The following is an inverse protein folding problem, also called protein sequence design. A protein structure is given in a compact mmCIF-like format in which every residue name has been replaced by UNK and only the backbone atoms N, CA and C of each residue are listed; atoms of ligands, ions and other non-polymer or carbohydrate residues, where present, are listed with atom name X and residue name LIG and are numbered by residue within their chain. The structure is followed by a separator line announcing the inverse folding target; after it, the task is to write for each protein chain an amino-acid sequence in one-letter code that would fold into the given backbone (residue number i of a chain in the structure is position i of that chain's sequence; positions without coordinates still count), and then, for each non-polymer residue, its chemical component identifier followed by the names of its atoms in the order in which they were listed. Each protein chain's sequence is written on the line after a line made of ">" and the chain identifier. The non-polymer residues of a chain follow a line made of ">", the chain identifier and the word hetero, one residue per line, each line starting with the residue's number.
data_IF_348468924993
#
_entry.id   IF_348468924993
#
_cell.length_a   1.000
_cell.length_b   1.000
_cell.length_c   1.000
_cell.angle_alpha   90.00
_cell.angle_beta   90.00
_cell.angle_gamma   90.00
#
_symmetry.space_group_name_H-M   'P 1'
#
loop_
_entity.id
_entity.type
_entity.pdbx_description
1 polymer ?
#
# COMPACT_ATOMS: atom_id res chain seq x y z
N UNK A 1 77.61 -26.11 -20.74
CA UNK A 1 76.28 -25.48 -20.93
C UNK A 1 75.40 -26.19 -21.58
N UNK A 2 74.67 -26.29 -20.22
CA UNK A 2 73.04 -27.51 -20.86
C UNK A 2 71.85 -26.59 -20.47
N UNK A 3 70.99 -26.42 -21.40
CA UNK A 3 69.83 -25.56 -21.54
C UNK A 3 68.52 -26.67 -21.05
N UNK A 4 68.41 -26.32 -20.07
CA UNK A 4 66.73 -26.76 -19.47
C UNK A 4 66.01 -26.22 -20.02
N UNK A 5 65.07 -27.52 -21.03
CA UNK A 5 63.99 -27.27 -21.55
C UNK A 5 62.78 -27.44 -20.24
N UNK A 6 61.57 -26.14 -20.18
CA UNK A 6 60.94 -26.32 -19.19
C UNK A 6 59.47 -26.99 -19.87
N UNK A 7 58.52 -27.79 -19.45
CA UNK A 7 57.65 -28.57 -20.34
C UNK A 7 56.55 -27.27 -20.05
N UNK A 8 55.49 -27.41 -21.25
CA UNK A 8 54.61 -26.45 -21.26
C UNK A 8 53.18 -26.80 -20.78
N UNK A 9 52.94 -26.53 -19.68
CA UNK A 9 51.05 -27.01 -19.12
C UNK A 9 50.17 -27.05 -20.36
N UNK A 10 49.83 -27.17 -20.73
CA UNK A 10 48.33 -27.28 -21.60
C UNK A 10 46.68 -26.83 -20.43
N UNK A 11 46.71 -26.09 -20.19
CA UNK A 11 45.56 -25.71 -19.54
C UNK A 11 43.94 -25.77 -20.20
N UNK A 12 43.39 -27.45 -19.92
CA UNK A 12 42.30 -27.54 -20.38
C UNK A 12 41.56 -26.87 -19.92
N UNK A 13 40.68 -25.79 -20.67
CA UNK A 13 39.80 -24.82 -19.97
C UNK A 13 38.53 -25.92 -20.84
N UNK A 14 37.85 -25.89 -19.33
CA UNK A 14 36.51 -26.83 -19.35
C UNK A 14 35.48 -25.93 -19.70
N UNK A 15 34.94 -25.37 -20.79
CA UNK A 15 33.91 -24.58 -21.43
C UNK A 15 32.51 -25.38 -20.57
N UNK A 16 31.97 -24.84 -19.07
CA UNK A 16 30.60 -25.20 -18.26
C UNK A 16 29.90 -24.30 -19.39
N UNK A 17 29.13 -25.18 -20.39
CA UNK A 17 27.85 -24.53 -20.51
C UNK A 17 27.35 -24.34 -19.42
N UNK A 18 26.61 -23.23 -19.17
CA UNK A 18 25.32 -23.33 -18.11
C UNK A 18 23.99 -23.54 -18.86
N UNK A 19 23.08 -23.90 -18.58
CA UNK A 19 21.78 -24.46 -19.09
C UNK A 19 21.25 -23.09 -18.98
N UNK A 20 20.10 -23.16 -20.03
CA UNK A 20 19.52 -22.25 -20.51
C UNK A 20 18.56 -22.06 -19.88
N UNK A 21 18.76 -20.36 -19.32
CA UNK A 21 17.72 -19.66 -18.19
C UNK A 21 16.43 -20.41 -18.30
N UNK A 22 15.99 -20.62 -18.12
CA UNK A 22 14.08 -21.09 -18.22
C UNK A 22 13.24 -19.99 -18.04
N UNK A 23 12.15 -19.36 -19.74
CA UNK A 23 11.88 -18.67 -19.71
C UNK A 23 11.02 -18.74 -18.56
N UNK A 24 11.18 -17.56 -17.75
CA UNK A 24 10.22 -16.93 -16.99
C UNK A 24 8.73 -16.98 -17.35
N UNK A 25 7.81 -18.04 -16.89
CA UNK A 25 6.47 -18.16 -17.35
C UNK A 25 5.72 -16.66 -17.11
N UNK A 26 5.74 -15.77 -18.41
CA UNK A 26 5.10 -14.45 -18.50
C UNK A 26 3.67 -14.62 -17.61
N UNK A 27 3.77 -14.60 -16.65
CA UNK A 27 2.68 -14.30 -15.70
C UNK A 27 1.68 -13.22 -16.87
N UNK A 28 0.24 -13.99 -17.61
CA UNK A 28 -0.31 -12.74 -18.29
C UNK A 28 -1.22 -11.92 -17.07
N UNK A 29 -1.56 -10.62 -17.97
CA UNK A 29 -1.66 -9.15 -17.12
C UNK A 29 -3.56 -9.71 -17.17
N UNK A 30 -3.50 -11.23 -16.19
CA UNK A 30 -4.94 -11.30 -15.93
C UNK A 30 -5.38 -11.21 -14.90
N UNK A 31 -4.73 -10.76 -14.16
CA UNK A 31 -5.16 -10.58 -12.34
C UNK A 31 -4.81 -9.14 -12.50
N UNK A 32 -5.32 -8.18 -13.10
CA UNK A 32 -5.44 -7.30 -12.33
C UNK A 32 -7.00 -6.58 -11.40
N UNK A 33 -6.44 -6.42 -10.46
CA UNK A 33 -6.85 -5.85 -9.35
C UNK A 33 -8.16 -5.22 -9.41
N UNK A 34 -9.33 -5.85 -9.36
CA UNK A 34 -10.74 -5.32 -9.64
C UNK A 34 -10.85 -4.35 -8.87
N UNK A 35 -9.99 -3.32 -8.95
CA UNK A 35 -10.51 -2.06 -7.87
C UNK A 35 -10.83 -1.08 -9.51
N UNK A 36 -12.11 -0.10 -8.86
CA UNK A 36 -11.84 1.10 -10.22
C UNK A 36 -10.53 2.04 -10.63
N UNK A 37 -9.72 2.05 -9.88
CA UNK A 37 -8.29 2.91 -10.40
C UNK A 37 -7.63 1.87 -11.50
N UNK A 38 -6.96 0.86 -11.58
CA UNK A 38 -6.23 0.42 -12.11
C UNK A 38 -7.18 0.01 -13.88
N UNK A 39 -8.65 -0.16 -13.17
CA UNK A 39 -9.05 -0.49 -14.61
C UNK A 39 -9.24 0.95 -15.45
N UNK A 40 -9.54 2.26 -14.85
CA UNK A 40 -9.18 3.52 -15.30
C UNK A 40 -7.63 3.43 -16.00
N UNK A 41 -6.90 3.48 -15.66
CA UNK A 41 -5.29 3.34 -15.80
C UNK A 41 -4.99 2.72 -17.05
N UNK A 42 -5.88 1.34 -17.32
CA UNK A 42 -5.44 0.80 -18.31
C UNK A 42 -6.66 1.44 -19.38
N UNK A 43 -7.03 2.24 -19.45
CA UNK A 43 -7.98 2.82 -20.47
C UNK A 43 -6.78 4.56 -20.98
N UNK A 44 -5.94 4.91 -20.64
CA UNK A 44 -5.02 6.21 -20.23
C UNK A 44 -3.92 5.88 -21.51
N UNK A 45 -3.60 6.56 -21.93
CA UNK A 45 -2.20 6.55 -22.99
C UNK A 45 -0.80 6.23 -22.35
N UNK A 46 -0.01 5.99 -22.63
CA UNK A 46 1.00 5.62 -22.60
C UNK A 46 2.05 5.92 -23.22
N UNK A 47 2.58 7.31 -22.32
CA UNK A 47 3.82 8.15 -23.04
C UNK A 47 5.18 8.10 -22.22
N UNK A 48 5.89 8.28 -22.96
CA UNK A 48 7.62 8.09 -22.09
C UNK A 48 7.66 8.84 -21.02
N UNK A 49 8.39 8.32 -20.19
CA UNK A 49 8.23 8.84 -18.60
C UNK A 49 9.52 9.89 -19.08
N UNK A 50 9.39 10.45 -17.85
CA UNK A 50 10.44 12.09 -17.45
C UNK A 50 11.62 10.96 -16.81
N UNK A 51 12.87 11.26 -16.69
CA UNK A 51 13.51 10.66 -15.69
C UNK A 51 13.05 11.08 -14.17
N UNK A 52 12.14 12.43 -13.72
CA UNK A 52 11.41 12.76 -12.54
C UNK A 52 10.01 11.56 -12.65
N UNK A 53 9.77 11.32 -13.37
CA UNK A 53 8.95 10.02 -12.93
C UNK A 53 8.90 9.17 -13.07
N UNK A 54 10.00 8.40 -13.25
CA UNK A 54 10.64 7.36 -13.42
C UNK A 54 11.12 7.26 -12.06
N UNK A 55 11.68 8.26 -11.59
CA UNK A 55 12.18 7.93 -10.12
C UNK A 55 11.38 8.49 -9.06
N UNK A 56 10.57 9.25 -9.62
CA UNK A 56 9.22 9.42 -8.56
C UNK A 56 8.66 8.16 -8.03
N UNK A 57 8.12 7.17 -9.13
CA UNK A 57 7.35 5.75 -9.26
C UNK A 57 7.95 4.75 -8.70
N UNK A 58 9.37 4.82 -8.96
CA UNK A 58 10.33 3.74 -7.91
C UNK A 58 10.47 4.20 -6.61
N UNK A 59 10.30 5.29 -6.16
CA UNK A 59 10.11 6.10 -4.86
C UNK A 59 9.36 5.62 -4.41
N UNK A 60 8.12 6.30 -4.32
CA UNK A 60 6.30 5.65 -4.52
C UNK A 60 6.50 4.27 -3.85
N UNK A 61 6.99 3.41 -4.84
CA UNK A 61 7.10 2.27 -4.42
C UNK A 61 7.48 1.50 -3.35
N UNK A 62 8.79 2.20 -3.16
CA UNK A 62 9.10 1.77 -1.46
C UNK A 62 8.51 2.66 -0.17
N UNK A 63 8.08 3.78 -0.48
CA UNK A 63 7.36 4.74 0.38
C UNK A 63 6.34 3.65 0.76
N UNK A 64 5.25 3.52 0.02
CA UNK A 64 4.18 2.90 0.61
C UNK A 64 4.65 1.24 1.10
N UNK A 65 5.74 0.55 0.59
CA UNK A 65 5.98 -0.44 1.08
C UNK A 65 6.39 -0.05 2.77
N UNK A 66 7.05 0.95 3.17
CA UNK A 66 7.56 1.62 4.26
C UNK A 66 6.27 1.89 5.14
N UNK A 67 5.77 2.56 4.48
CA UNK A 67 3.77 2.66 5.09
C UNK A 67 3.38 1.28 5.60
N UNK A 68 3.31 0.37 4.11
CA UNK A 68 2.68 -0.63 5.08
C UNK A 68 3.27 -1.44 6.11
N UNK A 69 4.60 -1.68 6.14
CA UNK A 69 5.43 -2.23 6.79
C UNK A 69 5.44 -1.61 8.39
N UNK A 70 5.03 -0.55 8.42
CA UNK A 70 5.62 0.18 9.90
C UNK A 70 4.11 -0.70 10.61
N UNK A 71 2.67 -0.35 9.33
CA UNK A 71 1.54 -0.73 9.89
C UNK A 71 1.58 -1.94 10.15
N UNK A 72 1.78 -2.56 9.82
CA UNK A 72 2.15 -4.35 9.76
C UNK A 72 2.99 -4.60 11.64
N UNK A 73 3.92 -3.77 11.85
CA UNK A 73 4.77 -3.64 12.59
C UNK A 73 3.66 -3.23 13.81
N UNK A 74 2.97 -2.06 13.64
CA UNK A 74 2.32 -1.44 14.78
C UNK A 74 0.78 -2.26 15.00
N UNK A 75 0.60 -2.95 14.37
CA UNK A 75 -0.76 -3.71 14.49
C UNK A 75 0.08 -5.01 15.19
N UNK A 76 0.92 -5.78 14.94
CA UNK A 76 1.27 -6.67 15.53
C UNK A 76 2.01 -6.33 17.09
N UNK A 77 2.30 -5.01 17.11
CA UNK A 77 2.48 -4.77 18.96
C UNK A 77 1.68 -4.22 19.42
N UNK A 78 0.41 -3.36 19.00
CA UNK A 78 -0.83 -2.81 19.61
C UNK A 78 -1.97 -3.34 19.67
N UNK A 79 -2.12 -4.56 18.46
CA UNK A 79 -3.28 -5.23 18.18
C UNK A 79 -4.63 -4.09 17.42
N UNK A 80 -4.49 -3.10 17.39
CA UNK A 80 -5.28 -2.22 16.98
C UNK A 80 -6.08 -1.93 15.58
N UNK A 81 -7.43 -2.19 15.25
CA UNK A 81 -7.08 -2.34 14.26
C UNK A 81 -7.21 -1.25 12.93
N UNK A 82 -6.93 -0.28 12.92
CA UNK A 82 -6.91 0.93 12.19
C UNK A 82 -5.30 0.51 11.38
N UNK A 83 -4.49 0.34 12.02
CA UNK A 83 -3.04 -0.20 11.50
C UNK A 83 -3.38 -1.66 10.63
N UNK A 84 -4.18 -2.79 10.97
CA UNK A 84 -4.36 -3.75 9.69
C UNK A 84 -5.12 -3.49 8.75
N UNK A 85 -5.76 -2.39 8.84
CA UNK A 85 -6.84 -1.77 7.89
C UNK A 85 -6.31 -0.40 7.02
N UNK A 86 -5.59 0.01 7.37
CA UNK A 86 -4.18 0.74 6.77
C UNK A 86 -3.57 0.46 5.78
N UNK A 87 -3.00 -0.91 6.56
CA UNK A 87 -1.71 -1.60 5.94
C UNK A 87 -1.80 -2.50 4.48
N UNK A 88 -3.42 -2.82 4.68
CA UNK A 88 -4.17 -3.22 4.01
C UNK A 88 -4.49 -2.66 2.53
N UNK A 89 -4.56 -1.18 2.90
CA UNK A 89 -4.68 -0.16 2.36
C UNK A 89 -3.18 0.15 1.34
N UNK A 90 -2.40 0.70 1.94
CA UNK A 90 -1.01 0.33 1.51
C UNK A 90 -0.42 -0.48 0.54
N UNK A 91 -1.06 -1.74 0.65
CA UNK A 91 -0.65 -2.77 -0.23
C UNK A 91 -1.24 -2.73 -1.00
N UNK A 92 -2.93 -1.94 -1.25
CA UNK A 92 -3.47 -2.16 -2.73
C UNK A 92 -2.84 -0.75 -3.55
N UNK A 93 -2.11 0.10 -2.74
CA UNK A 93 -1.45 1.11 -3.11
C UNK A 93 -0.21 0.85 -4.11
N UNK A 94 0.79 -0.10 -3.38
CA UNK A 94 1.67 -0.73 -3.60
C UNK A 94 1.76 -1.64 -5.07
N UNK A 95 0.45 -2.17 -4.72
CA UNK A 95 -0.25 -2.69 -6.46
C UNK A 95 -0.63 -2.06 -7.50
N UNK A 96 -1.07 -0.89 -7.02
CA UNK A 96 -1.55 0.31 -8.10
C UNK A 96 -0.12 0.82 -8.47
N UNK A 97 1.02 1.06 -7.78
CA UNK A 97 2.55 1.76 -8.35
C UNK A 97 3.13 0.64 -9.07
N UNK A 98 3.09 -0.78 -8.80
CA UNK A 98 3.65 -1.76 -9.66
C UNK A 98 2.86 -1.72 -10.76
N UNK A 99 1.19 -1.99 -11.01
CA UNK A 99 1.27 -1.81 -12.27
C UNK A 99 1.48 -1.05 -13.34
N UNK A 100 1.47 0.15 -13.19
CA UNK A 100 2.22 1.29 -13.04
C UNK A 100 3.90 1.60 -13.86
N UNK A 101 4.91 0.79 -12.84
CA UNK A 101 6.38 -0.24 -13.09
C UNK A 101 6.16 -1.01 -14.11
N UNK A 102 5.28 -1.92 -14.25
CA UNK A 102 5.18 -2.98 -15.34
C UNK A 102 4.78 -2.56 -16.52
N UNK A 103 3.88 -1.40 -16.64
CA UNK A 103 3.15 -1.52 -17.55
C UNK A 103 4.68 -0.48 -19.01
N UNK A 104 5.47 0.31 -17.98
CA UNK A 104 6.52 0.94 -18.49
C UNK A 104 7.87 -0.02 -18.23
N UNK A 105 7.69 -0.74 -18.26
CA UNK A 105 9.08 -2.07 -17.91
C UNK A 105 10.33 -1.92 -17.55
N UNK A 106 9.69 -0.98 -15.90
CA UNK A 106 10.54 -0.71 -15.02
C UNK A 106 11.00 -1.94 -14.30
N UNK A 107 12.17 -2.35 -13.54
CA UNK A 107 11.78 -2.99 -12.39
C UNK A 107 11.60 -3.18 -11.13
N UNK A 108 10.80 -3.63 -10.61
CA UNK A 108 10.26 -3.50 -9.25
C UNK A 108 11.57 -3.23 -8.00
N UNK A 109 11.60 -2.24 -7.30
CA UNK A 109 12.89 -1.99 -6.70
C UNK A 109 12.37 -2.88 -5.28
N UNK A 110 10.84 -2.97 -4.75
CA UNK A 110 10.90 -3.80 -3.86
C UNK A 110 10.36 -5.47 -3.94
N UNK A 111 10.92 -5.85 -5.30
CA UNK A 111 10.82 -7.06 -5.69
C UNK A 111 11.82 -8.12 -4.51
N UNK A 112 11.38 -9.43 -4.10
CA UNK A 112 12.35 -9.85 -3.02
C UNK A 112 12.90 -9.19 -1.42
N UNK A 113 12.29 -8.34 -1.41
CA UNK A 113 12.50 -7.85 -0.01
C UNK A 113 11.85 -8.09 0.59
N UNK A 114 12.13 -8.73 1.99
CA UNK A 114 11.09 -8.97 3.31
C UNK A 114 10.87 -7.68 4.05
N UNK A 115 10.03 -7.75 4.52
CA UNK A 115 9.38 -7.19 5.44
C UNK A 115 10.37 -5.67 6.54
N UNK A 116 10.58 -5.06 6.55
CA UNK A 116 11.25 -3.68 7.00
C UNK A 116 12.72 -3.46 6.53
N UNK A 117 12.61 -4.13 5.29
CA UNK A 117 13.98 -4.13 4.54
C UNK A 117 13.78 -3.24 3.09
N UNK A 118 14.45 -2.06 2.63
CA UNK A 118 14.20 -1.17 1.47
C UNK A 118 15.82 -1.11 1.05
N UNK A 119 15.78 -1.23 -0.48
CA UNK A 119 16.96 -0.47 -1.31
C UNK A 119 17.08 0.75 -0.95
N UNK A 120 16.54 1.68 -0.96
CA UNK A 120 16.52 2.71 -0.01
C UNK A 120 16.91 3.00 0.75
N UNK A 121 18.06 3.63 1.10
CA UNK A 121 19.22 3.88 2.28
C UNK A 121 18.27 4.86 3.38
N UNK A 122 17.70 5.85 2.49
CA UNK A 122 16.75 6.83 3.53
C UNK A 122 15.80 6.09 4.18
N UNK A 123 14.83 5.52 3.21
CA UNK A 123 14.18 4.48 3.55
C UNK A 123 14.03 3.61 4.72
N UNK A 124 15.30 3.07 4.56
CA UNK A 124 15.49 1.76 5.60
C UNK A 124 15.64 2.72 6.90
N UNK A 125 16.50 3.69 7.10
CA UNK A 125 16.72 4.50 8.24
C UNK A 125 15.98 5.34 8.96
N UNK A 126 14.54 5.71 8.35
CA UNK A 126 13.24 5.89 8.15
C UNK A 126 12.55 5.19 9.08
N UNK A 127 11.97 3.87 7.98
CA UNK A 127 11.46 2.89 9.24
C UNK A 127 12.00 2.42 10.34
N UNK A 128 13.23 2.21 10.41
CA UNK A 128 13.98 1.98 11.71
C UNK A 128 13.53 2.84 12.87
N UNK A 129 14.05 4.21 12.92
CA UNK A 129 13.36 5.50 13.67
C UNK A 129 11.99 5.11 13.51
N UNK A 130 10.69 5.22 12.65
CA UNK A 130 9.51 5.02 12.68
C UNK A 130 8.88 4.20 14.00
N UNK A 131 9.55 3.20 13.11
CA UNK A 131 9.23 1.55 14.46
C UNK A 131 9.49 1.39 15.75
N UNK A 132 10.22 2.38 16.12
CA UNK A 132 11.31 2.65 17.31
C UNK A 132 10.53 3.88 18.18
N UNK A 133 10.16 4.80 17.37
CA UNK A 133 9.38 5.48 18.07
C UNK A 133 7.78 5.12 18.17
N UNK A 134 7.02 4.46 17.43
CA UNK A 134 6.05 3.47 17.59
C UNK A 134 5.48 2.81 18.30
N UNK A 135 6.56 2.35 18.93
CA UNK A 135 6.84 1.35 19.84
C UNK A 135 6.73 1.57 21.82
N UNK A 136 6.71 2.72 21.68
CA UNK A 136 7.07 3.65 23.02
C UNK A 136 5.69 3.42 23.26
N UNK A 137 4.77 3.96 22.66
CA UNK A 137 3.00 3.84 23.01
C UNK A 137 2.11 3.94 22.01
N UNK A 138 0.83 3.44 22.41
CA UNK A 138 -0.36 3.30 21.40
C UNK A 138 -0.33 5.23 20.67
N UNK A 139 -0.38 6.23 21.47
CA UNK A 139 -0.61 7.30 21.03
C UNK A 139 0.43 7.96 20.19
N UNK A 140 1.55 7.17 20.63
CA UNK A 140 3.51 7.50 19.80
C UNK A 140 2.71 6.81 18.67
N UNK A 141 2.26 5.82 18.42
CA UNK A 141 2.31 4.40 17.29
C UNK A 141 1.26 5.62 16.55
N UNK A 142 -0.01 6.08 16.69
CA UNK A 142 -0.84 7.13 16.02
C UNK A 142 -0.23 8.16 15.07
N UNK A 143 0.29 8.95 16.46
CA UNK A 143 1.49 10.01 15.41
C UNK A 143 2.44 9.58 15.10
N UNK A 144 2.86 8.46 14.64
CA UNK A 144 4.00 8.07 13.51
C UNK A 144 3.28 7.79 12.44
N UNK A 145 1.54 7.01 12.31
CA UNK A 145 0.95 7.01 11.58
C UNK A 145 0.47 8.05 10.89
N UNK A 146 0.18 9.31 11.46
CA UNK A 146 -0.10 10.67 11.02
C UNK A 146 1.36 11.46 10.82
N UNK A 147 2.74 11.02 10.95
CA UNK A 147 3.38 11.41 10.22
C UNK A 147 4.20 10.83 8.89
N UNK A 148 3.56 9.40 8.78
CA UNK A 148 3.92 8.83 7.55
C UNK A 148 3.26 9.10 6.22
N UNK A 149 1.78 9.64 6.68
CA UNK A 149 0.79 9.97 5.91
C UNK A 149 0.99 11.65 5.54
N UNK A 150 1.42 12.54 6.46
CA UNK A 150 1.78 13.78 6.23
C UNK A 150 3.34 13.79 4.92
N UNK A 151 4.15 12.86 4.96
CA UNK A 151 5.22 12.66 4.34
C UNK A 151 4.91 12.67 3.14
N UNK A 152 4.35 11.15 2.67
CA UNK A 152 3.89 10.60 1.76
C UNK A 152 3.18 11.32 0.76
N UNK A 153 2.05 12.79 1.32
CA UNK A 153 1.52 13.63 0.84
C UNK A 153 1.73 14.50 0.17
N UNK A 154 3.13 14.94 1.15
CA UNK A 154 4.19 16.02 0.52
C UNK A 154 5.39 15.56 -0.55
N UNK A 155 5.34 14.20 -0.65
CA UNK A 155 6.57 13.98 -1.94
C UNK A 155 5.60 13.43 -2.81
N UNK A 156 4.19 13.04 -3.02
CA UNK A 156 3.49 12.58 -3.70
C UNK A 156 2.76 14.23 -3.94
N UNK A 157 2.81 15.02 -3.59
CA UNK A 157 2.30 16.51 -3.92
C UNK A 157 3.42 16.61 -5.03
N UNK A 158 4.80 16.56 -4.56
CA UNK A 158 6.13 17.37 -5.58
C UNK A 158 6.17 16.22 -6.59
N UNK A 159 5.61 14.89 -6.74
CA UNK A 159 5.52 14.19 -7.92
C UNK A 159 4.71 14.99 -8.93
N UNK A 160 3.48 15.58 -8.52
CA UNK A 160 2.23 16.39 -9.36
C UNK A 160 2.96 17.21 -9.93
N UNK A 161 3.61 17.95 -9.51
CA UNK A 161 4.13 19.40 -9.77
C UNK A 161 5.10 19.19 -10.80
N UNK A 162 6.05 18.49 -10.66
CA UNK A 162 7.13 18.04 -11.80
C UNK A 162 6.52 16.83 -12.79
N UNK A 163 5.49 16.00 -12.47
CA UNK A 163 5.07 15.03 -13.65
C UNK A 163 3.98 15.85 -14.96
N UNK A 164 3.99 15.22 -15.96
CA UNK A 164 3.26 15.27 -16.69
C UNK A 164 2.61 14.37 -17.84
N UNK A 165 2.82 12.83 -17.77
CA UNK A 165 1.91 11.88 -17.81
C UNK A 165 0.24 11.75 -16.97
N UNK A 166 -0.23 11.98 -17.69
CA UNK A 166 -1.35 11.86 -17.24
C UNK A 166 -2.09 10.28 -16.75
N UNK A 167 -1.57 9.10 -16.90
CA UNK A 167 -1.44 8.13 -16.24
C UNK A 167 -0.66 8.14 -14.64
N UNK A 168 0.15 8.44 -14.85
CA UNK A 168 1.25 8.84 -13.83
C UNK A 168 0.86 9.85 -12.90
N UNK A 169 -0.34 11.17 -12.95
CA UNK A 169 -1.03 12.01 -12.16
C UNK A 169 -2.42 11.59 -12.06
N UNK A 170 -2.97 10.69 -12.69
CA UNK A 170 -4.14 9.64 -12.25
C UNK A 170 -3.86 9.16 -11.19
N UNK A 171 -2.38 8.34 -11.39
CA UNK A 171 -2.10 7.24 -10.09
C UNK A 171 -1.71 8.26 -8.85
N UNK A 172 -1.15 9.38 -8.79
CA UNK A 172 -0.67 10.09 -7.48
C UNK A 172 -1.79 11.02 -7.37
N UNK A 173 -3.21 11.33 -7.74
CA UNK A 173 -4.25 11.78 -7.09
C UNK A 173 -4.73 10.54 -6.29
N UNK A 174 -4.78 9.07 -6.88
CA UNK A 174 -5.26 8.48 -6.44
C UNK A 174 -4.61 8.05 -4.90
N UNK A 175 -3.70 7.74 -4.85
CA UNK A 175 -2.57 7.71 -3.90
C UNK A 175 -2.84 8.77 -2.36
N UNK A 176 -2.55 10.07 -3.06
CA UNK A 176 -2.72 11.41 -2.69
C UNK A 176 -4.24 11.14 -1.00
N UNK A 177 -5.56 10.55 -2.37
CA UNK A 177 -6.67 10.58 -1.32
C UNK A 177 -6.56 9.54 -0.46
N UNK A 178 -6.03 8.63 -0.65
CA UNK A 178 -5.69 7.42 0.19
C UNK A 178 -5.03 7.98 1.65
N UNK A 179 -3.82 8.27 1.56
CA UNK A 179 -3.27 9.08 2.43
C UNK A 179 -3.81 10.61 3.25
N UNK A 180 -4.67 11.50 2.24
CA UNK A 180 -5.48 12.23 3.05
C UNK A 180 -6.92 11.76 3.92
N UNK A 181 -7.04 10.25 3.73
CA UNK A 181 -7.73 9.56 4.68
C UNK A 181 -7.54 9.00 5.44
N UNK A 182 -6.01 8.22 5.32
CA UNK A 182 -5.54 7.89 6.55
C UNK A 182 -4.95 8.78 7.67
N UNK A 183 -4.91 10.06 7.39
CA UNK A 183 -4.40 11.15 8.24
C UNK A 183 -4.92 11.51 9.07
N UNK A 184 -6.33 11.46 8.06
CA UNK A 184 -7.85 12.15 8.91
C UNK A 184 -8.03 10.77 9.82
N UNK A 185 -7.65 9.74 9.46
CA UNK A 185 -7.63 8.50 10.65
C UNK A 185 -6.75 8.70 12.13
N UNK A 186 -5.73 8.78 11.44
CA UNK A 186 -4.77 8.55 12.78
C UNK A 186 -4.81 9.80 13.58
N UNK A 187 -5.49 11.07 12.90
CA UNK A 187 -5.34 12.51 13.50
C UNK A 187 -6.88 12.24 14.46
N UNK A 188 -7.29 11.80 14.23
CA UNK A 188 -8.42 11.70 14.96
C UNK A 188 -8.76 10.27 16.01
N UNK A 189 -8.07 9.32 16.14
CA UNK A 189 -7.63 8.86 16.89
C UNK A 189 -6.60 8.96 17.80
N UNK A 190 -5.74 9.81 17.48
CA UNK A 190 -4.61 10.93 18.23
C UNK A 190 -5.31 11.71 19.49
N UNK A 191 -5.93 12.30 18.52
CA UNK A 191 -6.91 13.78 19.58
C UNK A 191 -7.70 13.18 20.14
N UNK A 192 -8.53 11.72 20.28
CA UNK A 192 -9.51 10.97 21.17
C UNK A 192 -8.60 10.37 22.37
N UNK A 193 -6.71 9.98 22.01
CA UNK A 193 -6.34 9.67 23.38
C UNK A 193 -5.85 11.13 24.03
N UNK A 194 -5.71 12.25 23.37
CA UNK A 194 -5.44 12.89 24.44
C UNK A 194 -4.34 13.67 23.43
N UNK A 195 -3.70 13.27 21.97
CA UNK A 195 -2.51 13.73 21.97
C UNK A 195 -3.03 14.53 20.77
N UNK A 196 -2.00 15.29 20.50
CA UNK A 196 -1.98 16.59 18.83
C UNK A 196 -0.91 16.24 18.08
N UNK A 197 -1.37 16.45 16.57
CA UNK A 197 -0.42 16.34 15.86
C UNK A 197 0.01 17.71 15.23
N UNK A 198 0.91 18.11 14.73
CA UNK A 198 1.30 19.38 14.05
C UNK A 198 2.40 18.86 12.71
N UNK A 199 2.02 19.20 11.47
CA UNK A 199 1.98 18.86 10.67
C UNK A 199 3.45 18.87 10.13
N UNK A 200 4.67 18.60 9.83
CA UNK A 200 5.65 18.03 9.84
C UNK A 200 6.84 18.66 7.92
N UNK A 201 5.93 18.00 7.61
CA UNK A 201 6.23 18.15 5.44
C UNK A 201 5.28 18.97 5.16
N UNK A 202 3.77 18.60 5.23
CA UNK A 202 2.58 19.65 5.02
C UNK A 202 2.60 21.10 5.21
N UNK A 203 2.36 21.80 4.75
CA UNK A 203 2.12 23.57 5.28
C UNK A 203 0.92 23.66 6.26
N UNK A 204 1.41 23.84 7.07
CA UNK A 204 -0.46 24.28 8.28
C UNK A 204 -1.47 24.61 7.23
N UNK A 205 -1.68 25.57 6.73
CA UNK A 205 -3.09 25.55 5.95
C UNK A 205 -3.57 23.85 5.03
N UNK A 206 -2.85 23.64 4.50
CA UNK A 206 -2.70 22.12 3.61
C UNK A 206 -3.98 21.00 4.65
N UNK A 207 -2.82 20.88 5.44
CA UNK A 207 -3.27 20.22 6.58
C UNK A 207 -4.17 20.42 7.24
N UNK A 208 -4.88 21.61 7.42
CA UNK A 208 -6.35 21.93 8.21
C UNK A 208 -7.02 22.16 6.99
N UNK A 209 -6.84 22.30 6.12
CA UNK A 209 -7.91 21.96 5.01
C UNK A 209 -8.25 19.91 4.54
N UNK A 210 -7.27 19.28 4.74
CA UNK A 210 -7.55 18.14 5.00
C UNK A 210 -8.12 17.48 6.02
N UNK A 211 -7.85 17.89 7.39
CA UNK A 211 -7.75 17.02 8.38
C UNK A 211 -9.95 17.79 8.94
N UNK A 212 -10.14 19.08 8.38
CA UNK A 212 -11.41 19.34 8.72
C UNK A 212 -12.55 18.91 7.45
N UNK A 213 -12.18 18.05 6.50
CA UNK A 213 -12.83 17.79 5.68
C UNK A 213 -13.09 16.10 5.92
N UNK A 214 -14.54 15.61 5.27
CA UNK A 214 -15.07 14.11 5.06
C UNK A 214 -13.85 13.52 4.51
N UNK A 215 -14.40 12.29 5.04
CA UNK A 215 -13.50 11.01 3.85
C UNK A 215 -14.13 10.93 2.79
N UNK A 216 -12.60 10.74 1.76
CA UNK A 216 -13.02 10.85 0.24
C UNK A 216 -13.26 9.37 -0.21
N UNK A 217 -14.55 8.76 0.13
CA UNK A 217 -15.48 7.50 -0.39
C UNK A 217 -15.79 7.13 -1.78
N UNK A 218 -15.23 6.02 -2.41
CA UNK A 218 -15.93 5.57 -3.80
C UNK A 218 -15.86 6.59 -4.74
N UNK A 219 -14.57 7.26 -4.80
CA UNK A 219 -14.26 7.94 -6.08
C UNK A 219 -12.77 7.68 -6.38
N UNK A 220 -13.04 7.48 -7.47
CA UNK A 220 -11.75 7.68 -8.59
C UNK A 220 -11.08 9.29 -9.18
N UNK A 221 -9.71 9.58 -9.39
CA UNK A 221 -9.55 10.84 -9.81
C UNK A 221 -8.83 10.62 -11.40
N UNK A 222 -9.32 11.34 -11.74
CA UNK A 222 -8.29 11.64 -13.15
C UNK A 222 -6.49 12.80 -12.49
N UNK A 223 -6.22 12.88 -13.96
CA UNK A 223 -4.80 13.61 -13.34
C UNK A 223 -5.02 14.97 -12.79
N UNK A 224 -6.29 15.48 -12.98
CA UNK A 224 -6.84 17.31 -12.40
C UNK A 224 -7.54 16.78 -11.25
N UNK A 225 -7.57 15.72 -10.51
CA UNK A 225 -7.46 15.65 -9.47
C UNK A 225 -9.37 15.65 -9.40
N UNK A 226 -10.01 15.31 -10.36
CA UNK A 226 -11.34 15.30 -10.32
C UNK A 226 -12.43 13.84 -10.27
N UNK A 227 -13.35 14.07 -9.93
CA UNK A 227 -13.90 12.48 -9.73
C UNK A 227 -14.38 11.78 -11.62
N UNK A 228 -14.10 10.71 -11.36
CA UNK A 228 -14.49 10.22 -12.72
C UNK A 228 -15.77 9.41 -12.72
N UNK A 229 -17.08 9.70 -13.70
CA UNK A 229 -17.84 8.85 -13.77
C UNK A 229 -17.88 7.18 -14.54
N UNK A 230 -18.37 6.40 -13.54
CA UNK A 230 -18.59 5.19 -14.14
C UNK A 230 -17.33 4.19 -13.65
N UNK A 231 -16.65 4.82 -12.94
CA UNK A 231 -15.04 3.83 -12.70
C UNK A 231 -15.42 3.88 -10.91
N UNK A 232 -16.56 3.33 -9.99
CA UNK A 232 -16.56 3.77 -8.45
C UNK A 232 -15.52 2.75 -8.34
N UNK A 233 -14.83 3.17 -7.65
CA UNK A 233 -13.80 2.02 -6.27
C UNK A 233 -14.94 1.18 -6.10
N UNK A 234 -14.79 -0.04 -6.43
CA UNK A 234 -15.79 -1.13 -5.83
C UNK A 234 -14.91 -1.39 -4.61
N UNK A 235 -16.51 -1.43 -3.46
CA UNK A 235 -16.11 -2.60 -2.32
C UNK A 235 -15.65 -3.60 -2.89
N UNK A 236 -14.20 -3.56 -1.85
CA UNK A 236 -13.94 -4.68 -1.35
C UNK A 236 -14.59 -5.64 -0.82
N UNK A 237 -15.70 -6.91 -1.85
CA UNK A 237 -16.16 -7.71 -1.31
C UNK A 237 -15.55 -9.12 -0.76
N UNK A 238 -14.18 -9.00 -0.93
CA UNK A 238 -13.99 -10.11 0.09
C UNK A 238 -13.70 -11.53 -0.95
N UNK A 239 -14.29 -11.02 -1.98
CA UNK A 239 -14.50 -12.55 -2.87
C UNK A 239 -13.04 -12.33 -3.48
N UNK A 240 -11.71 -12.21 -2.69
CA UNK A 240 -10.65 -13.05 -3.60
C UNK A 240 -10.46 -14.39 -3.82
N UNK A 241 -9.68 -14.99 -4.97
CA UNK A 241 -10.04 -16.47 -5.77
C UNK A 241 -9.55 -16.96 -4.89
N UNK A 242 -10.42 -18.16 -4.12
CA UNK A 242 -10.35 -18.52 -2.98
C UNK A 242 -11.18 -19.40 -2.18
N UNK A 243 -12.49 -18.98 -2.21
CA UNK A 243 -13.61 -20.01 -1.61
C UNK A 243 -14.67 -19.93 -2.83
N UNK A 244 -14.04 -21.16 -3.68
CA UNK A 244 -15.25 -22.09 -4.41
C UNK A 244 -15.98 -22.81 -3.10
N UNK A 245 -17.12 -23.09 -3.55
CA UNK A 245 -17.95 -23.96 -2.57
C UNK A 245 -17.51 -25.01 -2.04
N UNK A 246 -16.98 -24.80 -0.57
CA UNK A 246 -16.63 -25.99 0.06
C UNK A 246 -18.30 -26.89 0.35
N UNK A 247 -17.99 -27.83 0.63
CA UNK A 247 -19.04 -29.18 0.74
C UNK A 247 -19.69 -28.71 1.91
N UNK A 248 -21.03 -28.40 1.42
CA UNK A 248 -22.29 -28.73 2.56
C UNK A 248 -22.34 -28.40 4.06
N UNK A 249 -22.89 -26.95 4.20
CA UNK A 249 -23.51 -26.48 5.61
C UNK A 249 -25.27 -26.19 5.08
N UNK A 250 -26.09 -26.99 5.53
CA UNK A 250 -27.49 -26.63 5.14
C UNK A 250 -27.91 -25.25 5.55
N UNK A 251 -29.34 -24.75 4.98
CA UNK A 251 -29.74 -23.44 5.47
C UNK A 251 -30.02 -22.86 7.00
N UNK A 252 -28.99 -22.14 7.04
CA UNK A 252 -29.38 -21.35 8.56
C UNK A 252 -30.02 -20.05 8.01
N UNK A 253 -30.85 -19.31 8.90
CA UNK A 253 -31.95 -18.12 8.62
C UNK A 253 -31.29 -16.62 8.45
N UNK A 254 -31.81 -16.44 7.67
CA UNK A 254 -31.39 -15.05 7.21
C UNK A 254 -30.41 -13.78 8.10
N UNK A 255 -29.85 -13.64 7.32
CA UNK A 255 -29.11 -12.50 8.23
C UNK A 255 -29.55 -11.01 7.74
N UNK A 256 -28.87 -9.93 8.99
CA UNK A 256 -29.62 -9.25 8.51
C UNK A 256 -27.88 -8.23 7.66
N UNK A 257 -28.45 -7.01 6.78
CA UNK A 257 -27.17 -6.31 6.49
C UNK A 257 -25.93 -6.62 6.91
N UNK A 258 -25.24 -6.69 5.95
CA UNK A 258 -23.93 -6.84 6.70
C UNK A 258 -23.26 -5.29 6.12
N UNK A 259 -21.96 -5.32 7.26
CA UNK A 259 -21.56 -3.80 7.06
C UNK A 259 -20.71 -3.61 5.85
N UNK A 260 -20.80 -2.54 4.81
CA UNK A 260 -19.84 -2.40 3.64
C UNK A 260 -18.76 -2.05 4.36
N UNK A 261 -17.15 -2.54 4.31
CA UNK A 261 -16.28 -1.72 4.90
C UNK A 261 -15.81 -1.28 3.80
N UNK A 262 -15.53 0.18 3.82
CA UNK A 262 -14.54 0.80 2.82
C UNK A 262 -13.46 0.09 2.14
N UNK A 263 -13.20 -0.31 1.15
CA UNK A 263 -11.51 -0.36 0.73
C UNK A 263 -10.79 0.71 1.18
N UNK A 264 -10.65 1.94 1.20
CA UNK A 264 -9.87 2.99 2.19
C UNK A 264 -9.02 2.40 3.36
N UNK A 265 -9.71 1.03 3.88
CA UNK A 265 -9.32 1.27 5.52
C UNK A 265 -9.26 1.82 6.51
N UNK A 266 -10.67 2.59 6.32
CA UNK A 266 -10.75 3.98 7.32
C UNK A 266 -12.18 3.37 7.38
N UNK A 267 -12.80 2.19 7.48
CA UNK A 267 -14.40 2.10 7.91
C UNK A 267 -14.55 1.76 9.21
N UNK A 268 -15.24 2.81 10.44
CA UNK A 268 -15.12 2.48 11.55
C UNK A 268 -16.07 1.05 12.08
N UNK A 269 -15.28 0.04 12.38
CA UNK A 269 -15.45 -0.70 13.37
C UNK A 269 -16.52 -0.86 14.29
N UNK A 270 -17.73 -0.78 13.97
CA UNK A 270 -18.93 -1.11 15.20
C UNK A 270 -19.31 -2.52 15.26
N UNK A 271 -18.25 -3.22 16.00
CA UNK A 271 -18.75 -4.52 16.43
C UNK A 271 -18.80 -5.06 17.99
N UNK A 272 -19.62 -3.99 18.74
CA UNK A 272 -20.12 -4.19 19.84
C UNK A 272 -21.03 -5.20 20.07
N UNK A 273 -20.49 -6.49 20.39
CA UNK A 273 -21.04 -7.65 20.47
C UNK A 273 -21.27 -8.00 21.66
N UNK A 274 -22.43 -7.21 22.29
CA UNK A 274 -22.79 -7.42 24.04
C UNK A 274 -23.77 -8.44 23.89
N UNK A 275 -23.74 -10.13 24.47
CA UNK A 275 -24.27 -11.16 24.61
C UNK A 275 -24.09 -11.12 25.54
N UNK A 276 -25.23 -10.53 26.19
CA UNK A 276 -25.46 -11.01 27.64
C UNK A 276 -26.81 -12.10 27.84
N UNK A 277 -26.38 -13.42 27.95
CA UNK A 277 -27.41 -14.32 27.80
C UNK A 277 -27.57 -14.98 28.80
N UNK A 278 -28.54 -14.01 29.50
CA UNK A 278 -29.41 -14.69 30.78
C UNK A 278 -30.72 -15.26 30.50
N UNK A 279 -30.44 -16.82 30.72
CA UNK A 279 -31.28 -17.55 30.79
C UNK A 279 -32.31 -17.78 32.71
N UNK A 280 -33.15 -17.23 32.70
CA UNK A 280 -34.20 -17.55 33.83
C UNK A 280 -34.94 -18.42 33.67
N UNK A 281 -34.99 -20.22 33.60
CA UNK A 281 -35.88 -20.74 33.93
C UNK A 281 -36.87 -20.84 35.29
N UNK A 282 -37.84 -20.60 35.79
CA UNK A 282 -38.64 -20.71 36.92
C UNK A 282 -39.86 -21.36 36.87
N UNK A 283 -40.30 -22.22 37.10
CA UNK A 283 -41.85 -22.87 37.26
C UNK A 283 -42.15 -22.94 38.73
N UNK A 284 -43.10 -23.17 39.49
CA UNK A 284 -44.84 -23.59 38.50
C UNK A 284 -45.01 -22.69 38.41
#
# INVERSE_FOLDING_TARGET
>A
MKRHALPALLLLSTLLLAPPLAAGNGGRPSDIPCDGLTSYLATLPVEPLSDVEKDGLLFTREEEKLARDVYVAMAAKWGHRVFTNIAAAEQRHMDAVLYLLERYELADPAEGLAPGVFSNERLQALYVSLVEKGNLGLVDAFAVGATIEDLDLADVGNLLEDADNVDVDTLMQNLAKGSRNHLRSFVALLTAAGGTYEPLYLDAEKYQEIVSTPLERRIVYDAEGLPVEGFPARPCDGAGPGNGPGPGNGPGPSGGPGGNGACDGTGPGTGGGNGNGGGNGGKP
#
